data_IF_899112996581
#
_entry.id   IF_899112996581
#
_cell.length_a   1.000
_cell.length_b   1.000
_cell.length_c   1.000
_cell.angle_alpha   90.00
_cell.angle_beta   90.00
_cell.angle_gamma   90.00
#
_symmetry.space_group_name_H-M   'P 1'
#
loop_
_entity.id
_entity.type
_entity.pdbx_description
1 polymer ?
#
# COMPACT_ATOMS: atom_id res chain seq x y z
N UNK A 1 9.50 -7.44 8.09
CA UNK A 1 9.71 -6.39 8.99
C UNK A 1 9.43 -5.34 8.82
N UNK A 2 10.23 -5.15 7.31
CA UNK A 2 10.43 -3.51 6.70
C UNK A 2 8.48 -2.86 6.86
N UNK A 3 7.40 -3.70 6.29
CA UNK A 3 6.18 -3.31 6.01
C UNK A 3 5.74 -3.50 7.76
N UNK A 4 6.08 -3.93 8.32
CA UNK A 4 5.45 -4.16 9.90
C UNK A 4 5.44 -2.28 10.31
N UNK A 5 6.42 -1.82 10.36
CA UNK A 5 7.06 -0.82 10.72
C UNK A 5 6.59 0.23 10.18
N UNK A 6 6.73 0.38 8.75
CA UNK A 6 5.40 1.10 7.78
C UNK A 6 4.16 1.32 8.06
N UNK A 7 3.68 -0.05 8.65
CA UNK A 7 1.96 -0.07 9.01
C UNK A 7 1.93 0.79 10.40
N UNK A 8 2.35 0.18 10.97
CA UNK A 8 2.52 0.63 12.33
C UNK A 8 2.82 2.55 12.20
N UNK A 9 3.83 2.61 11.67
CA UNK A 9 3.76 4.36 11.45
C UNK A 9 2.90 4.97 11.00
N UNK A 10 1.69 4.40 10.17
CA UNK A 10 0.70 4.46 9.03
C UNK A 10 -0.15 4.14 10.20
N UNK A 11 -0.39 3.61 11.21
CA UNK A 11 -1.41 3.46 11.64
C UNK A 11 -1.47 4.87 12.96
N UNK A 12 -0.48 5.05 13.58
CA UNK A 12 0.02 6.12 14.48
C UNK A 12 -0.53 8.01 13.72
N UNK A 13 -0.05 7.80 12.35
CA UNK A 13 -0.25 8.97 11.90
C UNK A 13 -1.99 8.64 11.52
N UNK A 14 -2.74 7.96 11.43
CA UNK A 14 -3.87 8.02 10.81
C UNK A 14 -4.55 8.33 12.23
N UNK A 15 -4.50 7.13 13.32
CA UNK A 15 -4.94 8.08 14.83
C UNK A 15 -4.95 9.72 15.11
N UNK A 16 -3.46 10.05 15.07
CA UNK A 16 -3.27 11.12 15.52
C UNK A 16 -4.43 12.45 14.97
N UNK A 17 -4.11 12.15 13.01
CA UNK A 17 -5.02 13.19 12.27
C UNK A 17 -6.34 12.76 12.31
N UNK A 18 -7.03 11.40 13.08
CA UNK A 18 -8.25 11.36 12.75
C UNK A 18 -8.78 11.09 11.52
N UNK A 19 -8.04 10.51 10.93
CA UNK A 19 -8.50 10.27 9.50
C UNK A 19 -9.27 9.15 8.88
N UNK A 20 -9.96 8.64 9.11
CA UNK A 20 -11.08 7.75 8.89
C UNK A 20 -10.94 6.70 7.88
N UNK A 21 -10.48 7.44 6.88
CA UNK A 21 -9.76 6.50 5.21
C UNK A 21 -9.00 5.93 5.90
N UNK A 22 -7.95 6.72 6.38
CA UNK A 22 -6.31 5.61 6.62
C UNK A 22 -6.72 4.54 7.35
N UNK A 23 -7.79 4.73 8.43
CA UNK A 23 -8.10 3.33 9.32
C UNK A 23 -8.70 2.18 8.54
N UNK A 24 -9.64 2.56 7.61
CA UNK A 24 -10.45 1.90 6.75
C UNK A 24 -9.35 1.18 5.72
N UNK A 25 -8.31 2.03 5.80
CA UNK A 25 -6.72 0.88 4.68
C UNK A 25 -6.03 0.07 5.31
N UNK A 26 -6.29 0.60 7.21
CA UNK A 26 -5.09 -0.14 7.46
C UNK A 26 -5.70 -1.34 7.74
N UNK A 27 -7.20 -1.62 8.22
CA UNK A 27 -7.86 -2.80 8.51
C UNK A 27 -7.79 -3.53 7.28
N UNK A 28 -8.05 -3.26 5.93
CA UNK A 28 -7.55 -3.67 4.37
C UNK A 28 -6.73 -4.56 4.60
N UNK A 29 -5.66 -3.25 4.88
CA UNK A 29 -4.02 -3.91 4.54
C UNK A 29 -3.73 -5.24 5.21
N UNK A 30 -4.21 -5.16 6.73
CA UNK A 30 -4.20 -6.00 7.92
C UNK A 30 -4.69 -7.30 7.40
N UNK A 31 -6.07 -6.94 6.66
CA UNK A 31 -6.72 -8.41 6.07
C UNK A 31 -5.87 -9.01 4.96
N UNK A 32 -5.65 -8.21 3.77
CA UNK A 32 -4.55 -8.51 3.00
C UNK A 32 -3.62 -8.91 3.06
N UNK A 33 -2.49 -9.24 4.04
CA UNK A 33 -1.74 -9.59 4.76
C UNK A 33 -2.01 -11.14 5.77
N UNK A 34 -3.06 -10.80 6.22
CA UNK A 34 -3.63 -12.09 6.44
C UNK A 34 -3.48 -13.30 5.61
N UNK A 35 -4.34 -12.76 4.15
CA UNK A 35 -4.77 -13.46 3.15
C UNK A 35 -3.10 -14.08 2.65
N UNK A 36 -2.54 -13.30 2.31
CA UNK A 36 -0.88 -13.15 1.76
C UNK A 36 -0.14 -14.45 3.02
N UNK A 37 0.08 -14.49 3.85
CA UNK A 37 0.32 -15.69 5.03
C UNK A 37 -0.54 -16.74 4.81
N UNK A 38 -1.88 -16.96 4.27
CA UNK A 38 -1.91 -18.35 4.03
C UNK A 38 -1.55 -18.66 2.27
N UNK A 39 -1.56 -17.63 1.62
CA UNK A 39 -0.77 -18.25 0.13
C UNK A 39 0.65 -18.78 0.59
N UNK A 40 1.25 -18.11 1.20
CA UNK A 40 2.90 -18.58 1.70
C UNK A 40 2.92 -19.71 1.98
N UNK A 41 1.46 -20.52 2.68
CA UNK A 41 1.63 -21.39 3.41
C UNK A 41 1.63 -22.74 2.59
N UNK A 42 0.76 -22.41 1.22
CA UNK A 42 0.99 -23.43 0.20
C UNK A 42 1.78 -23.68 -0.59
N UNK A 43 2.59 -22.43 -1.07
CA UNK A 43 3.87 -22.16 -1.70
C UNK A 43 4.62 -23.21 -1.47
N UNK A 44 5.09 -23.23 0.22
CA UNK A 44 5.89 -23.54 1.18
C UNK A 44 5.99 -24.94 0.89
N UNK A 45 5.11 -25.60 1.31
CA UNK A 45 4.56 -27.02 0.49
C UNK A 45 4.46 -27.45 -0.41
N UNK A 46 4.07 -26.45 -1.94
CA UNK A 46 5.01 -27.17 -3.28
C UNK A 46 6.28 -27.35 -3.11
N UNK A 47 7.23 -25.97 -3.02
CA UNK A 47 8.41 -26.40 -2.95
C UNK A 47 9.15 -27.40 -2.22
N UNK A 48 8.57 -28.00 -1.15
CA UNK A 48 9.25 -29.08 -0.45
C UNK A 48 8.52 -30.40 -1.36
N UNK A 49 7.71 -30.54 -1.97
CA UNK A 49 7.55 -31.64 -3.17
C UNK A 49 8.29 -31.37 -4.09
N UNK A 50 8.30 -30.82 -4.96
CA UNK A 50 9.07 -30.55 -5.65
C UNK A 50 10.72 -30.80 -5.73
N UNK A 51 10.83 -30.38 -4.71
CA UNK A 51 12.63 -30.68 -4.26
C UNK A 51 13.07 -32.06 -4.23
N UNK A 52 11.69 -32.49 -3.46
CA UNK A 52 11.27 -34.13 -3.00
C UNK A 52 11.46 -35.03 -4.26
N UNK A 53 10.74 -34.40 -5.49
CA UNK A 53 10.91 -35.25 -6.63
C UNK A 53 12.49 -34.92 -7.65
N UNK A 54 12.84 -33.80 -7.50
CA UNK A 54 13.90 -33.49 -8.24
C UNK A 54 15.41 -34.14 -7.55
N UNK A 55 15.57 -34.28 -6.12
CA UNK A 55 16.47 -34.38 -5.44
C UNK A 55 16.16 -35.94 -4.78
N UNK A 56 16.12 -37.31 -4.63
CA UNK A 56 16.13 -38.51 -4.73
C UNK A 56 17.37 -38.73 -3.38
N UNK A 57 17.73 -38.17 -2.17
CA UNK A 57 18.33 -38.84 -1.75
C UNK A 57 18.13 -39.02 0.07
N UNK A 58 19.29 -40.03 0.71
CA UNK A 58 18.53 -39.76 2.27
C UNK A 58 19.24 -38.65 2.84
N UNK A 59 20.13 -38.20 2.62
CA UNK A 59 20.34 -36.62 3.65
C UNK A 59 19.27 -35.82 2.91
N UNK A 60 18.40 -35.74 1.98
CA UNK A 60 17.61 -35.06 1.40
C UNK A 60 16.19 -34.99 2.67
N UNK A 61 15.47 -36.24 2.78
CA UNK A 61 14.56 -36.91 3.31
C UNK A 61 14.86 -36.38 4.90
N UNK A 62 15.95 -36.31 5.32
CA UNK A 62 16.37 -35.98 6.88
C UNK A 62 15.93 -34.34 6.94
N UNK A 63 16.49 -33.75 6.16
CA UNK A 63 16.54 -31.75 6.03
C UNK A 63 15.01 -31.73 6.09
N UNK A 64 14.38 -32.26 4.82
CA UNK A 64 12.79 -32.73 4.51
C UNK A 64 11.96 -32.18 5.83
N UNK A 65 11.86 -33.43 6.56
CA UNK A 65 11.71 -34.02 8.08
C UNK A 65 12.13 -32.83 8.72
N UNK A 66 13.01 -32.83 9.05
CA UNK A 66 13.14 -31.59 9.93
C UNK A 66 12.88 -29.97 9.46
N UNK A 67 12.61 -29.72 8.28
CA UNK A 67 11.93 -28.61 8.06
C UNK A 67 10.63 -28.67 8.15
N UNK A 68 10.02 -29.73 7.31
CA UNK A 68 8.76 -30.07 7.61
C UNK A 68 8.14 -29.91 9.05
N UNK A 69 8.34 -30.08 10.10
CA UNK A 69 8.53 -30.09 11.94
C UNK A 69 8.74 -28.78 12.09
N UNK A 70 9.95 -28.05 11.60
CA UNK A 70 9.95 -26.33 11.98
C UNK A 70 8.83 -25.86 11.59
N UNK A 71 8.53 -26.02 10.00
CA UNK A 71 7.32 -25.47 9.51
C UNK A 71 6.41 -25.51 10.10
N UNK A 72 5.69 -26.88 10.23
CA UNK A 72 4.60 -26.78 11.11
C UNK A 72 4.41 -26.11 12.50
N UNK A 73 5.64 -26.39 13.21
CA UNK A 73 5.65 -25.68 14.41
C UNK A 73 5.70 -24.26 15.19
N UNK A 74 6.64 -23.56 13.56
CA UNK A 74 6.35 -21.79 13.62
C UNK A 74 5.30 -21.23 12.83
N UNK A 75 5.19 -21.53 11.20
CA UNK A 75 4.80 -20.96 10.43
C UNK A 75 3.35 -20.88 10.78
N UNK A 76 2.96 -21.92 10.65
CA UNK A 76 1.22 -22.07 10.91
C UNK A 76 0.75 -21.46 11.94
N UNK A 77 1.49 -21.13 12.93
CA UNK A 77 0.58 -20.75 14.35
C UNK A 77 0.89 -19.10 13.82
N UNK A 78 2.12 -18.78 13.29
CA UNK A 78 1.91 -17.15 13.04
C UNK A 78 1.05 -17.21 11.77
N UNK A 79 0.67 -17.91 10.66
CA UNK A 79 -0.24 -17.20 10.27
C UNK A 79 -1.67 -17.05 10.91
N UNK A 80 -1.89 -17.81 11.39
CA UNK A 80 -3.09 -17.86 12.28
C UNK A 80 -3.12 -16.78 13.41
N UNK A 81 -2.01 -17.03 14.16
CA UNK A 81 -1.86 -14.78 15.21
C UNK A 81 -2.39 -13.93 13.93
N UNK A 82 -1.89 -13.92 12.87
CA UNK A 82 -2.08 -12.93 11.90
C UNK A 82 -3.19 -12.65 11.69
N UNK A 83 -3.88 -13.58 11.35
CA UNK A 83 -5.26 -13.42 10.74
C UNK A 83 -6.49 -13.29 12.38
N UNK A 84 -6.45 -13.90 13.38
CA UNK A 84 -6.67 -13.36 14.65
C UNK A 84 -6.95 -12.08 14.91
N UNK A 85 -5.32 -11.46 15.00
CA UNK A 85 -5.05 -10.25 15.21
C UNK A 85 -5.73 -8.74 14.12
N UNK A 86 -5.37 -9.52 12.58
CA UNK A 86 -6.32 -8.72 11.46
C UNK A 86 -7.63 -8.87 11.53
N UNK A 87 -8.58 -9.98 12.67
CA UNK A 87 -9.71 -9.34 12.96
C UNK A 87 -9.99 -8.62 13.87
N UNK A 88 -9.00 -8.68 15.15
CA UNK A 88 -9.67 -7.98 16.04
C UNK A 88 -9.10 -6.71 15.68
N UNK A 89 -7.88 -5.97 14.59
CA UNK A 89 -8.00 -4.53 14.26
C UNK A 89 -9.06 -3.89 13.10
N UNK A 90 -9.48 -5.23 12.54
CA UNK A 90 -10.84 -4.66 11.76
C UNK A 90 -11.72 -4.27 12.49
N UNK A 91 -12.35 -5.03 13.72
CA UNK A 91 -13.32 -5.06 14.28
C UNK A 91 -13.26 -3.13 15.19
N UNK A 92 -11.87 -3.15 15.38
CA UNK A 92 -11.76 -2.25 16.39
C UNK A 92 -11.44 -0.58 15.22
N UNK A 93 -10.95 -1.04 14.26
CA UNK A 93 -11.01 -0.03 12.80
C UNK A 93 -12.37 0.27 12.65
N UNK A 94 -13.27 -0.85 12.53
CA UNK A 94 -14.96 -0.26 12.26
C UNK A 94 -15.24 0.57 13.64
N UNK A 95 -15.28 0.25 14.75
CA UNK A 95 -15.82 1.29 15.97
C UNK A 95 -14.93 2.63 16.18
N UNK A 96 -13.63 2.59 15.29
CA UNK A 96 -12.99 4.04 15.66
C UNK A 96 -13.85 4.85 13.88
N UNK A 97 -14.42 4.34 12.72
CA UNK A 97 -14.31 4.65 12.22
C UNK A 97 -16.21 5.19 12.31
N UNK A 98 -16.75 4.40 13.00
CA UNK A 98 -18.28 4.89 13.44
C UNK A 98 -18.10 6.61 13.81
N UNK A 99 -16.93 6.19 15.33
CA UNK A 99 -16.52 7.62 16.28
C UNK A 99 -16.58 8.75 15.44
N UNK A 100 -15.24 8.94 14.12
CA UNK A 100 -14.62 9.57 13.22
C UNK A 100 -16.01 10.19 12.71
N UNK A 101 -16.17 9.44 11.93
CA UNK A 101 -17.33 9.74 10.84
C UNK A 101 -18.44 10.85 12.00
N UNK A 102 -18.51 10.53 13.12
CA UNK A 102 -19.91 11.32 13.68
C UNK A 102 -19.14 12.22 13.76
N UNK A 103 -18.04 12.59 14.52
CA UNK A 103 -16.82 13.82 14.85
C UNK A 103 -16.64 14.88 13.35
N UNK A 104 -16.31 13.98 12.17
CA UNK A 104 -16.09 14.58 10.57
C UNK A 104 -17.83 14.93 10.37
N UNK A 105 -19.01 15.09 10.88
CA UNK A 105 -20.17 15.44 10.59
C UNK A 105 -20.21 16.78 11.25
N UNK A 106 -19.87 16.73 12.49
CA UNK A 106 -19.85 18.02 12.90
C UNK A 106 -18.94 19.05 12.91
N UNK A 107 -17.79 18.56 11.88
CA UNK A 107 -16.44 19.89 12.29
C UNK A 107 -17.13 20.68 10.78
N UNK A 108 -17.26 19.53 9.37
CA UNK A 108 -17.48 20.29 8.48
C UNK A 108 -18.48 21.13 8.20
N UNK A 109 -19.99 20.97 8.57
CA UNK A 109 -21.18 21.62 8.08
C UNK A 109 -21.32 21.49 6.60
N UNK A 110 -22.73 21.88 6.22
CA UNK A 110 -23.93 21.52 5.51
C UNK A 110 -23.24 21.79 3.87
N UNK A 111 -22.19 21.77 3.32
CA UNK A 111 -21.93 21.69 2.12
C UNK A 111 -21.13 20.27 1.05
N UNK A 112 -21.81 19.70 0.91
CA UNK A 112 -21.68 18.95 0.87
C UNK A 112 -20.97 18.14 -0.29
N UNK A 113 -20.80 19.19 -1.59
CA UNK A 113 -19.80 19.29 -2.35
C UNK A 113 -18.40 19.59 -1.82
N UNK A 114 -17.71 20.54 -1.33
CA UNK A 114 -16.90 20.49 -0.80
C UNK A 114 -16.36 19.65 0.20
N UNK A 115 -16.84 18.51 1.13
CA UNK A 115 -16.70 17.58 1.35
C UNK A 115 -16.70 16.89 0.38
N UNK A 116 -17.22 16.39 -0.55
CA UNK A 116 -16.57 14.95 -2.02
C UNK A 116 -15.63 16.02 -2.25
N UNK A 117 -15.05 16.77 -2.53
CA UNK A 117 -14.11 17.39 -3.02
C UNK A 117 -12.78 17.12 -2.21
N UNK A 118 -12.69 17.33 -0.97
CA UNK A 118 -11.65 17.43 0.18
C UNK A 118 -11.58 15.59 0.58
N UNK A 119 -13.10 15.01 0.52
CA UNK A 119 -12.58 13.27 0.27
C UNK A 119 -11.65 12.75 -0.76
N UNK A 120 -11.97 12.83 -1.54
CA UNK A 120 -11.56 12.54 -3.13
C UNK A 120 -10.18 12.70 -3.27
N UNK A 121 -9.44 14.08 -2.82
CA UNK A 121 -8.16 14.68 -2.20
C UNK A 121 -7.74 13.55 -1.38
N UNK A 122 -8.16 13.61 0.19
CA UNK A 122 -7.92 12.58 1.40
C UNK A 122 -7.40 11.65 0.59
N UNK A 123 -8.34 10.52 -0.27
CA UNK A 123 -8.26 9.23 -0.90
C UNK A 123 -7.04 9.25 -1.83
N UNK A 124 -6.39 10.40 -2.65
CA UNK A 124 -5.99 10.32 -3.64
C UNK A 124 -4.38 10.33 -2.96
N UNK A 125 -3.97 11.61 -1.82
CA UNK A 125 -2.88 11.26 -0.87
C UNK A 125 -2.67 10.03 -0.33
N UNK A 126 -3.60 9.82 0.24
CA UNK A 126 -3.66 8.23 0.80
C UNK A 126 -3.03 6.75 0.15
N UNK A 127 -3.45 6.78 -1.21
CA UNK A 127 -3.36 6.20 -2.65
C UNK A 127 -1.94 6.43 -2.77
N UNK A 128 -1.14 7.59 -2.98
CA UNK A 128 -0.21 7.79 -2.94
C UNK A 128 1.02 7.31 -1.82
N UNK A 129 0.31 7.26 -1.01
CA UNK A 129 1.89 6.81 0.49
C UNK A 129 1.43 5.40 0.18
N UNK A 130 0.30 4.93 0.13
CA UNK A 130 0.52 3.17 0.19
C UNK A 130 1.11 2.80 -1.27
N UNK A 131 0.99 3.55 -2.51
CA UNK A 131 2.00 2.68 -3.77
C UNK A 131 2.73 3.18 -3.79
N UNK A 132 3.44 4.10 -3.36
CA UNK A 132 4.79 4.31 -2.80
C UNK A 132 5.16 2.97 -2.87
N UNK A 133 5.08 2.68 -0.82
CA UNK A 133 4.91 1.72 -0.48
C UNK A 133 5.25 0.01 -1.28
N UNK A 134 3.86 0.09 -1.81
CA UNK A 134 3.69 -0.83 -2.60
C UNK A 134 5.09 -1.09 -4.21
N UNK A 135 5.22 -0.05 -4.52
CA UNK A 135 6.64 0.20 -5.62
C UNK A 135 7.49 -0.44 -5.04
N UNK A 136 7.90 0.45 -3.92
CA UNK A 136 9.31 -0.11 -3.25
C UNK A 136 9.14 -1.72 -3.16
N UNK A 137 8.40 -2.51 -2.21
CA UNK A 137 8.17 -3.73 -2.52
C UNK A 137 8.26 -4.89 -3.89
N UNK A 138 7.69 -3.83 -4.31
CA UNK A 138 7.46 -4.79 -6.05
C UNK A 138 8.80 -4.67 -6.27
N UNK A 139 9.37 -3.62 -6.05
CA UNK A 139 11.13 -3.68 -7.09
C UNK A 139 12.19 -4.27 -6.20
N UNK A 140 12.13 -4.51 -4.94
CA UNK A 140 12.92 -5.48 -4.21
C UNK A 140 12.45 -6.29 -4.79
N UNK A 141 11.34 -7.07 -4.80
CA UNK A 141 11.18 -8.73 -4.85
C UNK A 141 11.21 -8.94 -6.45
N UNK A 142 11.04 -7.88 -7.38
CA UNK A 142 11.77 -8.00 -8.68
C UNK A 142 12.97 -8.07 -9.39
N UNK A 143 13.61 -7.27 -7.76
CA UNK A 143 15.45 -8.23 -8.26
C UNK A 143 15.57 -9.20 -8.17
N UNK A 144 14.84 -9.60 -6.56
CA UNK A 144 15.11 -11.11 -6.31
C UNK A 144 14.82 -11.92 -7.17
N UNK A 145 14.08 -11.70 -7.33
CA UNK A 145 13.20 -12.68 -8.39
C UNK A 145 13.37 -12.82 -10.11
N UNK A 146 14.06 -11.89 -10.69
CA UNK A 146 13.94 -11.13 -11.61
C UNK A 146 15.46 -11.51 -12.24
N UNK A 147 16.21 -12.57 -12.88
CA UNK A 147 17.66 -12.61 -12.58
C UNK A 147 18.06 -12.76 -14.56
N UNK A 148 19.23 -12.58 -14.54
CA UNK A 148 19.49 -11.73 -15.74
C UNK A 148 20.00 -12.93 -16.93
N UNK A 149 19.48 -13.54 -17.87
CA UNK A 149 20.45 -14.75 -18.73
C UNK A 149 21.69 -13.94 -19.56
N UNK A 150 22.56 -14.56 -18.16
CA UNK A 150 24.11 -14.09 -18.89
C UNK A 150 24.34 -15.70 -18.60
N UNK A 151 24.36 -16.67 -17.72
CA UNK A 151 24.96 -18.05 -17.43
C UNK A 151 24.14 -19.21 -18.49
N UNK A 152 24.39 -19.87 -18.96
CA UNK A 152 23.38 -20.72 -19.68
C UNK A 152 23.75 -22.27 -19.01
N UNK A 153 24.35 -22.22 -17.09
CA UNK A 153 24.40 -22.97 -16.72
C UNK A 153 23.31 -22.95 -15.51
N UNK A 154 22.48 -21.99 -15.56
CA UNK A 154 21.59 -21.71 -14.45
C UNK A 154 20.48 -21.39 -14.56
N UNK A 155 19.69 -22.22 -15.59
CA UNK A 155 18.50 -21.96 -16.00
C UNK A 155 17.63 -22.72 -15.73
N UNK A 156 17.73 -23.23 -14.31
CA UNK A 156 16.28 -23.63 -13.41
C UNK A 156 15.38 -23.00 -12.57
N UNK A 157 15.41 -21.83 -11.86
CA UNK A 157 14.42 -21.45 -11.11
C UNK A 157 14.28 -20.23 -11.55
N UNK A 158 14.38 -19.15 -12.13
CA UNK A 158 14.25 -18.30 -12.39
C UNK A 158 13.04 -17.50 -13.51
N UNK A 159 12.05 -16.48 -13.45
CA UNK A 159 11.41 -15.79 -14.47
C UNK A 159 12.53 -15.19 -16.01
N UNK A 160 13.01 -15.81 -16.31
CA UNK A 160 13.91 -15.14 -17.75
C UNK A 160 13.17 -14.22 -18.37
N UNK A 161 13.59 -13.06 -18.09
CA UNK A 161 12.89 -11.32 -19.01
C UNK A 161 13.94 -11.16 -19.71
N UNK A 162 13.74 -10.80 -21.03
CA UNK A 162 14.93 -10.34 -21.95
C UNK A 162 15.56 -8.83 -21.07
N UNK A 163 17.05 -9.38 -21.35
CA UNK A 163 17.41 -7.72 -20.64
C UNK A 163 17.24 -6.67 -20.21
N UNK A 164 16.63 -5.93 -21.84
CA UNK A 164 15.96 -4.65 -21.59
C UNK A 164 14.82 -4.96 -20.80
N UNK A 165 14.15 -5.74 -20.65
CA UNK A 165 12.85 -5.48 -20.27
C UNK A 165 13.25 -5.32 -18.61
N UNK A 166 14.40 -5.66 -17.83
CA UNK A 166 14.83 -5.80 -16.55
C UNK A 166 15.26 -4.65 -16.82
N UNK A 167 16.40 -3.86 -17.04
CA UNK A 167 16.80 -2.54 -17.11
C UNK A 167 15.30 -1.87 -17.71
N UNK A 168 14.06 -1.82 -18.16
CA UNK A 168 13.12 -0.83 -18.06
C UNK A 168 12.29 -0.89 -17.24
N UNK A 169 12.48 -2.01 -16.47
CA UNK A 169 11.60 -2.19 -14.99
C UNK A 169 12.20 -1.32 -14.16
N UNK A 170 13.21 -1.38 -14.12
CA UNK A 170 14.10 -0.69 -12.56
C UNK A 170 14.53 1.19 -13.33
N UNK A 171 14.09 1.27 -14.23
CA UNK A 171 14.10 3.01 -14.57
C UNK A 171 12.90 3.71 -14.67
N UNK A 172 11.66 2.57 -14.54
CA UNK A 172 10.54 2.90 -14.85
C UNK A 172 10.29 2.79 -13.08
N UNK A 173 10.77 1.93 -12.73
CA UNK A 173 10.23 2.05 -10.46
C UNK A 173 11.29 3.14 -10.32
N UNK A 174 12.47 3.90 -10.81
CA UNK A 174 13.34 4.72 -10.39
C UNK A 174 12.19 6.15 -10.55
N UNK A 175 12.10 5.93 -11.71
CA UNK A 175 11.30 7.04 -12.31
C UNK A 175 10.04 7.64 -11.61
N UNK A 176 9.21 6.52 -11.21
CA UNK A 176 8.03 6.33 -10.36
C UNK A 176 7.92 7.31 -9.54
N UNK A 177 9.18 6.69 -8.41
CA UNK A 177 9.40 7.96 -7.06
C UNK A 177 9.52 8.86 -6.98
N UNK A 178 10.23 9.36 -8.22
CA UNK A 178 10.43 10.94 -8.61
C UNK A 178 8.88 11.51 -8.59
N UNK A 179 7.96 10.90 -9.62
CA UNK A 179 6.60 11.27 -9.90
C UNK A 179 5.55 11.19 -8.72
N UNK A 180 6.21 10.65 -7.82
CA UNK A 180 5.34 10.67 -6.70
C UNK A 180 5.60 11.92 -6.13
N UNK A 181 6.50 11.93 -6.14
CA UNK A 181 6.81 13.62 -5.26
C UNK A 181 6.25 14.82 -5.51
N UNK A 182 6.23 14.62 -7.06
CA UNK A 182 5.96 15.24 -8.38
C UNK A 182 4.31 15.53 -8.48
N UNK A 183 3.45 14.79 -8.23
CA UNK A 183 2.03 14.44 -8.19
C UNK A 183 1.84 14.91 -6.59
N UNK A 184 2.55 15.10 -5.50
CA UNK A 184 2.14 15.30 -4.32
C UNK A 184 2.19 16.54 -4.07
N UNK A 185 3.49 17.28 -4.82
CA UNK A 185 3.64 18.71 -4.86
C UNK A 185 2.59 19.37 -5.62
N UNK A 186 2.19 18.55 -7.08
CA UNK A 186 1.17 19.23 -7.95
C UNK A 186 0.20 19.17 -7.08
N UNK A 187 -0.42 18.82 -6.94
CA UNK A 187 -1.87 18.43 -5.84
C UNK A 187 -1.76 20.06 -5.02
N UNK A 188 -0.53 20.05 -3.74
CA UNK A 188 -0.59 20.85 -3.16
C UNK A 188 -0.67 22.23 -3.09
N UNK A 189 0.25 22.67 -4.50
CA UNK A 189 0.24 23.71 -5.26
C UNK A 189 -0.91 24.16 -6.31
N UNK A 190 -1.84 23.00 -6.78
CA UNK A 190 -2.93 22.86 -7.52
C UNK A 190 -2.50 22.97 -8.82
N UNK A 191 -1.01 22.75 -9.21
CA UNK A 191 -0.20 22.92 -10.26
C UNK A 191 -0.96 22.03 -11.60
N UNK A 192 -1.71 22.17 -12.15
CA UNK A 192 -1.98 21.79 -13.56
C UNK A 192 -1.27 20.79 -14.49
N UNK A 193 -0.27 21.70 -14.86
CA UNK A 193 0.64 20.64 -15.88
C UNK A 193 1.39 19.27 -14.76
N UNK A 194 1.74 20.31 -13.87
CA UNK A 194 2.20 18.92 -13.02
C UNK A 194 1.39 17.89 -13.15
N UNK A 195 0.11 17.44 -12.80
CA UNK A 195 -0.65 16.70 -12.46
C UNK A 195 -0.86 15.73 -13.63
N UNK A 196 -1.05 16.73 -15.09
CA UNK A 196 -1.37 16.01 -16.20
C UNK A 196 0.02 15.14 -16.36
N UNK A 197 1.11 15.83 -16.32
CA UNK A 197 2.60 15.00 -16.22
C UNK A 197 2.65 13.35 -15.39
N UNK A 198 1.68 14.27 -14.00
CA UNK A 198 1.86 12.45 -13.55
C UNK A 198 1.12 11.38 -14.26
N UNK A 199 -0.29 11.83 -14.84
CA UNK A 199 -2.01 11.07 -15.19
C UNK A 199 -0.79 10.53 -16.54
N UNK A 200 -0.03 10.92 -17.32
CA UNK A 200 0.56 10.27 -18.66
C UNK A 200 1.48 9.90 -18.39
N UNK A 201 2.31 10.46 -17.52
CA UNK A 201 3.62 9.09 -17.32
C UNK A 201 2.97 7.53 -16.30
N UNK A 202 2.43 7.98 -15.79
CA UNK A 202 1.72 6.64 -14.73
C UNK A 202 1.14 5.75 -15.49
N UNK A 203 0.74 6.03 -16.94
CA UNK A 203 0.50 5.00 -17.56
C UNK A 203 1.49 3.69 -18.25
N UNK A 204 2.57 4.69 -18.13
CA UNK A 204 3.78 4.35 -18.39
C UNK A 204 4.24 2.74 -17.40
N UNK A 205 3.78 2.75 -15.94
CA UNK A 205 4.10 2.41 -14.73
C UNK A 205 3.05 1.47 -14.91
N UNK A 206 1.75 1.42 -15.42
CA UNK A 206 0.51 0.33 -15.51
C UNK A 206 1.04 -0.41 -16.46
N UNK A 207 1.57 -0.19 -16.83
CA UNK A 207 2.14 -0.85 -18.63
C UNK A 207 3.62 -1.54 -18.21
N UNK A 208 4.32 -0.91 -17.72
CA UNK A 208 5.36 -1.68 -16.85
C UNK A 208 5.02 -3.15 -15.82
N UNK A 209 3.75 -2.91 -15.07
CA UNK A 209 3.55 -4.00 -14.09
C UNK A 209 2.71 -4.94 -14.82
N UNK A 210 1.96 -4.32 -15.89
CA UNK A 210 1.26 -5.48 -17.11
C UNK A 210 1.83 -6.31 -17.44
N UNK A 211 3.14 -5.77 -17.72
CA UNK A 211 4.17 -6.85 -18.72
C UNK A 211 4.93 -7.71 -17.50
N UNK A 212 4.86 -7.29 -16.50
CA UNK A 212 5.97 -8.54 -15.41
C UNK A 212 4.93 -9.13 -14.75
N UNK A 213 3.66 -8.85 -14.61
CA UNK A 213 2.31 -9.93 -14.11
C UNK A 213 2.18 -10.84 -15.93
N UNK A 214 2.54 -10.68 -16.58
CA UNK A 214 2.07 -11.92 -18.08
C UNK A 214 3.36 -12.52 -17.86
N UNK A 215 4.68 -12.01 -17.76
CA UNK A 215 5.79 -12.88 -17.69
C UNK A 215 5.71 -13.93 -16.77
N UNK A 216 5.42 -13.09 -15.34
CA UNK A 216 5.05 -14.32 -13.94
C UNK A 216 4.06 -15.42 -14.59
N UNK A 217 3.40 -14.82 -14.81
CA UNK A 217 2.22 -15.93 -14.79
C UNK A 217 2.55 -16.88 -16.43
N UNK A 218 3.18 -16.54 -17.36
CA UNK A 218 3.91 -17.05 -18.74
C UNK A 218 4.64 -18.44 -17.54
N UNK A 219 5.59 -18.08 -16.89
CA UNK A 219 6.25 -18.72 -15.78
C UNK A 219 5.81 -19.12 -14.66
N UNK A 220 4.50 -19.81 -14.58
CA UNK A 220 4.25 -19.88 -13.47
C UNK A 220 4.81 -21.09 -12.72
N UNK A 221 4.99 -22.26 -13.32
CA UNK A 221 5.97 -23.09 -13.03
C UNK A 221 6.80 -23.02 -12.09
N UNK A 222 7.79 -22.27 -12.86
CA UNK A 222 8.90 -21.84 -12.01
C UNK A 222 8.66 -20.67 -11.05
N UNK A 223 7.43 -19.77 -11.19
CA UNK A 223 7.26 -18.02 -10.03
C UNK A 223 6.97 -18.65 -9.17
N UNK A 224 7.57 -17.62 -8.33
CA UNK A 224 7.08 -17.48 -6.82
C UNK A 224 5.38 -16.92 -6.96
N UNK A 225 4.97 -17.97 -6.29
CA UNK A 225 3.29 -17.44 -6.12
C UNK A 225 3.31 -15.96 -5.40
N UNK A 226 3.76 -16.00 -4.29
CA UNK A 226 3.78 -14.59 -3.68
C UNK A 226 4.39 -13.52 -4.37
N UNK A 227 5.61 -13.73 -5.04
CA UNK A 227 5.68 -12.19 -6.25
C UNK A 227 4.76 -11.84 -7.52
N UNK A 228 4.13 -13.08 -7.47
CA UNK A 228 2.53 -12.64 -8.85
C UNK A 228 1.81 -12.31 -8.05
N UNK A 229 1.25 -12.70 -6.80
CA UNK A 229 -0.01 -11.89 -5.90
C UNK A 229 0.49 -10.86 -5.58
N UNK A 230 1.63 -10.17 -5.42
CA UNK A 230 2.31 -8.92 -4.78
C UNK A 230 2.11 -7.85 -6.13
N UNK A 231 2.13 -8.33 -7.57
CA UNK A 231 1.94 -7.28 -8.35
C UNK A 231 0.86 -7.46 -9.02
N UNK A 232 0.01 -8.66 -8.84
CA UNK A 232 -1.64 -8.71 -9.21
C UNK A 232 -1.80 -7.47 -7.93
N UNK A 233 -2.21 -7.02 -6.65
CA UNK A 233 -1.78 -5.98 -5.70
C UNK A 233 -1.37 -4.81 -6.41
N UNK A 234 -0.13 -4.59 -6.92
CA UNK A 234 0.44 -3.09 -7.39
C UNK A 234 -0.30 -2.66 -8.21
N UNK A 235 -0.96 -3.74 -9.85
CA UNK A 235 -1.24 -3.40 -10.58
C UNK A 235 -2.84 -2.71 -9.95
N UNK A 236 -3.95 -3.47 -9.54
CA UNK A 236 -4.72 -2.97 -8.98
C UNK A 236 -4.85 -1.83 -7.89
N UNK A 237 -3.76 -1.52 -7.16
CA UNK A 237 -3.19 -0.52 -6.52
C UNK A 237 -3.60 1.06 -7.64
N UNK A 238 -2.11 0.63 -8.98
CA UNK A 238 -1.93 1.44 -9.64
C UNK A 238 -3.18 2.26 -10.50
N UNK A 239 -4.02 1.16 -11.40
CA UNK A 239 -5.31 1.74 -11.52
C UNK A 239 -6.49 2.88 -11.05
N UNK A 240 -6.37 2.41 -9.72
CA UNK A 240 -7.13 2.57 -8.50
C UNK A 240 -6.72 4.16 -8.61
N UNK A 241 -5.33 4.56 -7.99
CA UNK A 241 -4.87 5.55 -8.04
C UNK A 241 -4.82 6.35 -9.63
N UNK A 242 -4.59 6.03 -10.72
CA UNK A 242 -4.62 6.41 -11.78
C UNK A 242 -6.08 7.33 -11.84
N UNK A 243 -7.06 6.72 -11.69
CA UNK A 243 -8.64 7.07 -12.07
C UNK A 243 -8.85 8.11 -10.65
N UNK A 244 -8.19 8.17 -9.74
CA UNK A 244 -7.98 8.80 -8.17
C UNK A 244 -7.34 10.39 -8.87
N UNK A 245 -5.93 10.51 -9.37
CA UNK A 245 -5.21 11.23 -10.14
C UNK A 245 -6.70 11.88 -11.30
N UNK A 246 -7.11 11.39 -12.16
CA UNK A 246 -7.85 11.68 -12.89
C UNK A 246 -9.21 12.77 -12.21
N UNK A 247 -9.53 11.98 -11.32
CA UNK A 247 -10.71 12.92 -10.13
C UNK A 247 -10.25 14.36 -9.44
N UNK A 248 -9.00 14.18 -8.95
CA UNK A 248 -8.52 15.28 -8.14
C UNK A 248 -7.81 16.19 -9.72
N UNK A 249 -7.64 16.08 -10.63
CA UNK A 249 -7.50 17.02 -11.46
C UNK A 249 -8.52 17.76 -12.08
N UNK A 250 -9.42 17.33 -12.13
CA UNK A 250 -11.18 17.14 -12.72
C UNK A 250 -11.50 18.59 -11.47
N UNK A 251 -10.84 18.57 -10.21
CA UNK A 251 -11.52 19.24 -8.97
C UNK A 251 -10.45 20.21 -8.67
N UNK A 252 -9.67 20.78 -9.45
CA UNK A 252 -9.05 22.01 -9.55
C UNK A 252 -9.86 23.37 -9.80
N UNK A 253 -9.22 24.68 -8.98
CA UNK A 253 -9.32 25.49 -9.29
C UNK A 253 -11.41 26.07 -8.25
N UNK A 254 -12.03 24.54 -7.74
CA UNK A 254 -12.95 24.65 -6.89
C UNK A 254 -12.97 25.05 -5.85
N UNK A 255 -12.18 26.11 -4.96
CA UNK A 255 -12.09 26.60 -3.71
C UNK A 255 -10.98 26.11 -2.77
N UNK A 256 -9.87 25.26 -3.34
CA UNK A 256 -9.85 24.17 -2.50
C UNK A 256 -8.67 24.58 -2.02
N UNK A 257 -7.68 25.51 -2.40
CA UNK A 257 -6.57 26.15 -1.68
C UNK A 257 -6.65 26.60 0.20
N UNK A 258 -8.00 27.11 0.65
CA UNK A 258 -8.20 27.46 1.74
C UNK A 258 -8.14 26.03 2.76
N UNK A 259 -8.66 24.99 2.24
CA UNK A 259 -8.71 23.90 3.12
C UNK A 259 -7.69 23.00 3.39
N UNK A 260 -6.69 23.31 2.24
CA UNK A 260 -5.17 22.99 2.73
C UNK A 260 -4.11 23.73 3.40
N UNK A 261 -3.68 24.87 3.38
CA UNK A 261 -3.95 25.89 4.42
C UNK A 261 -4.28 26.21 5.60
N UNK A 262 -5.51 25.39 5.89
CA UNK A 262 -6.18 25.14 7.30
C UNK A 262 -5.61 23.88 7.83
N UNK A 263 -5.22 23.09 6.91
CA UNK A 263 -4.65 21.71 7.46
C UNK A 263 -3.41 21.77 7.52
N UNK A 264 -2.82 22.85 7.27
CA UNK A 264 -1.17 23.37 7.76
C UNK A 264 -1.52 23.92 9.52
N UNK A 265 -2.35 24.47 9.06
CA UNK A 265 -2.49 25.39 10.68
C UNK A 265 -2.91 23.85 11.77
N UNK A 266 -3.94 23.21 11.73
CA UNK A 266 -3.74 22.25 12.36
C UNK A 266 -3.14 21.17 12.74
N UNK A 267 -2.17 20.91 11.84
CA UNK A 267 -0.98 20.01 12.06
C UNK A 267 0.33 20.80 12.21
N UNK A 268 0.40 22.47 12.17
CA UNK A 268 1.36 23.17 12.94
C UNK A 268 1.12 23.69 14.53
N UNK A 269 -0.50 23.69 14.53
CA UNK A 269 -0.94 23.84 16.01
C UNK A 269 -0.75 22.43 16.74
N UNK A 270 -1.08 20.98 16.35
CA UNK A 270 -0.67 20.28 16.96
C UNK A 270 0.30 19.56 17.55
N UNK A 271 1.64 20.32 16.70
CA UNK A 271 3.01 20.43 16.96
C UNK A 271 3.08 21.27 18.32
N UNK A 272 2.38 22.18 18.68
CA UNK A 272 3.30 23.11 19.72
C UNK A 272 2.12 23.23 20.20
N UNK A 273 1.81 22.44 20.98
CA UNK A 273 0.70 22.91 23.25
C UNK A 273 0.93 21.85 23.33
N UNK A 274 1.65 21.33 25.02
CA UNK A 274 0.93 20.29 25.69
C UNK A 274 0.42 21.31 26.49
N UNK A 275 -1.24 21.14 26.29
CA UNK A 275 -2.22 21.70 27.55
C UNK A 275 -2.48 22.78 27.17
N UNK A 276 -3.95 23.07 27.45
CA UNK A 276 -4.67 23.88 28.32
C UNK A 276 -5.87 24.35 27.52
N UNK A 277 -7.20 24.84 28.14
CA UNK A 277 -8.56 25.24 28.07
C UNK A 277 -9.07 25.44 27.02
N UNK A 278 -9.78 24.52 26.88
CA UNK A 278 -11.32 24.82 26.29
C UNK A 278 -12.09 26.18 26.76
N UNK A 279 -11.74 27.48 26.23
CA UNK A 279 -12.81 28.24 26.82
C UNK A 279 -14.35 28.10 26.21
N UNK A 280 -14.42 27.74 27.65
CA UNK A 280 -16.11 28.14 27.41
C UNK A 280 -16.93 29.84 26.54
N UNK A 281 -17.26 29.58 25.68
CA UNK A 281 -18.38 30.93 25.38
C UNK A 281 -19.16 30.61 26.20
N UNK A 282 -19.73 31.06 27.62
CA UNK A 282 -20.90 31.61 28.64
C UNK A 282 -21.50 32.40 28.19
N UNK A 283 -22.41 32.30 27.28
CA UNK A 283 -23.42 32.86 27.50
C UNK A 283 -24.34 33.37 28.60
N UNK A 284 -23.84 34.50 29.41
CA UNK A 284 -24.93 34.72 30.23
C UNK A 284 -26.07 36.02 28.89
N UNK A 285 -26.93 34.83 29.12
CA UNK A 285 -28.18 35.72 29.57
C UNK A 285 -28.29 36.76 30.51
N UNK A 286 -27.76 37.79 30.62
CA UNK A 286 -29.16 38.65 31.75
C UNK A 286 -29.27 40.40 31.18
N UNK A 287 -30.90 40.63 31.40
CA UNK A 287 -31.39 41.31 31.01
C UNK A 287 -30.92 42.76 31.55
N UNK A 288 -31.08 44.00 30.03
CA UNK A 288 -31.51 45.01 30.57
C UNK A 288 -31.37 46.29 29.27
#
# INVERSE_FOLDING_TARGET
MVFQVFQLFFCMNAVYNQNTIQIITIAVTNFLCGLFGIVQIFEIGKWISDLQKNCPGSAYQSFTGQFRSQYGSNDIPLVVFLVIFSSIIAFVSFKLYQFFCWNIYKKIGADIQMQKIYKTMLIFVLLLKIFFFFVLLTGIEAIATLHHDNDPKEQNDSISLSKGLFYFHVVVTIMFLFLEVLAYSALRRENRPGMLLYITLSVITIVDFCIILRSSIKAIAQAWYFFIVIVVVAVILSIVTWIYAILVFLNFDKGLRPLLDKQKGDSEIGGMIPGEGRKRIDLSDDDY
#
